data_IF_752284860940
#
_entry.id   IF_752284860940
#
_cell.length_a   1.000
_cell.length_b   1.000
_cell.length_c   1.000
_cell.angle_alpha   90.00
_cell.angle_beta   90.00
_cell.angle_gamma   90.00
#
_symmetry.space_group_name_H-M   'P 1'
#
loop_
_entity.id
_entity.type
_entity.pdbx_description
1 polymer ?
#
# COMPACT_ATOMS: atom_id res chain seq x y z
N UNK A 1 6.97 -14.54 -8.67
CA UNK A 1 5.89 -14.19 -9.25
C UNK A 1 6.18 -12.74 -10.75
N UNK A 2 5.46 -13.56 -11.92
CA UNK A 2 5.07 -12.67 -13.18
C UNK A 2 4.61 -11.35 -12.65
N UNK A 3 4.77 -10.42 -13.31
CA UNK A 3 4.25 -8.98 -13.26
C UNK A 3 2.97 -8.73 -14.21
N UNK A 4 2.68 -9.73 -15.11
CA UNK A 4 1.24 -10.04 -15.81
C UNK A 4 0.47 -10.31 -14.62
N UNK A 5 1.10 -11.49 -13.51
CA UNK A 5 -0.23 -12.08 -12.76
C UNK A 5 -0.12 -11.06 -11.41
N UNK A 6 0.60 -10.49 -11.64
CA UNK A 6 0.50 -9.58 -10.11
C UNK A 6 -0.38 -8.65 -10.33
N UNK A 7 -0.50 -8.10 -11.64
CA UNK A 7 -1.56 -7.15 -12.07
C UNK A 7 -2.81 -7.43 -12.09
N UNK A 8 -2.87 -8.93 -12.71
CA UNK A 8 -4.53 -9.74 -12.67
C UNK A 8 -4.55 -9.43 -11.02
N UNK A 9 -4.78 -9.87 -10.74
CA UNK A 9 -4.68 -10.41 -8.99
C UNK A 9 -5.06 -8.58 -8.41
N UNK A 10 -3.99 -7.87 -8.43
CA UNK A 10 -4.03 -6.15 -8.22
C UNK A 10 -5.86 -6.08 -8.88
N UNK A 11 -5.71 -6.27 -10.20
CA UNK A 11 -7.19 -5.57 -10.96
C UNK A 11 -8.42 -6.75 -10.23
N UNK A 12 -7.97 -7.35 -9.45
CA UNK A 12 -9.25 -8.05 -8.95
C UNK A 12 -9.72 -7.29 -7.78
N UNK A 13 -8.70 -7.42 -7.07
CA UNK A 13 -8.60 -6.32 -5.58
C UNK A 13 -9.24 -5.18 -5.71
N UNK A 14 -8.73 -4.51 -6.89
CA UNK A 14 -9.28 -3.30 -7.01
C UNK A 14 -11.30 -3.39 -7.30
N UNK A 15 -11.32 -4.26 -7.75
CA UNK A 15 -12.81 -4.60 -8.04
C UNK A 15 -13.65 -5.24 -7.04
N UNK A 16 -13.07 -6.15 -6.14
CA UNK A 16 -13.91 -6.80 -5.04
C UNK A 16 -13.58 -6.52 -4.00
N UNK A 17 -12.71 -5.57 -3.64
CA UNK A 17 -11.82 -5.04 -2.65
C UNK A 17 -10.45 -6.15 -1.94
N UNK A 18 -10.17 -6.25 -0.65
CA UNK A 18 -9.25 -6.72 -0.01
C UNK A 18 -10.23 -8.35 0.44
N UNK A 19 -9.35 -9.73 0.44
CA UNK A 19 -10.33 -10.82 1.19
C UNK A 19 -10.15 -10.09 2.39
N UNK A 20 -11.42 -10.65 3.04
CA UNK A 20 -11.45 -10.21 4.90
C UNK A 20 -10.38 -11.37 5.39
N UNK A 21 -9.87 -12.33 5.00
CA UNK A 21 -9.20 -13.28 5.66
C UNK A 21 -7.86 -13.69 4.96
N UNK A 22 -6.75 -13.92 5.68
CA UNK A 22 -5.58 -14.70 4.65
C UNK A 22 -5.73 -15.84 3.95
N UNK A 23 -6.35 -16.01 3.23
CA UNK A 23 -7.09 -17.44 2.60
C UNK A 23 -5.38 -17.98 2.04
N UNK A 24 -5.72 -19.51 2.47
CA UNK A 24 -4.38 -20.34 2.11
C UNK A 24 -4.06 -20.82 0.61
N UNK A 25 -4.94 -20.19 -0.32
CA UNK A 25 -4.71 -20.49 -1.56
C UNK A 25 -4.03 -19.19 -2.34
N UNK A 26 -3.47 -18.29 -2.33
CA UNK A 26 -2.50 -17.34 -2.82
C UNK A 26 -1.82 -17.79 -3.25
N UNK A 27 -1.72 -18.00 -4.85
CA UNK A 27 -0.61 -18.31 -5.61
C UNK A 27 0.75 -17.61 -5.41
N UNK A 28 1.45 -17.95 -4.37
CA UNK A 28 2.48 -16.66 -4.45
C UNK A 28 2.76 -15.33 -3.86
N UNK A 29 1.16 -15.19 -3.43
CA UNK A 29 1.17 -13.71 -3.47
C UNK A 29 -0.03 -13.40 -2.38
N UNK A 30 0.15 -12.97 -1.09
CA UNK A 30 -0.77 -12.14 -0.13
C UNK A 30 -1.15 -10.73 0.09
N UNK A 31 -2.58 -10.35 -0.38
CA UNK A 31 -2.78 -8.48 -0.43
C UNK A 31 -1.96 -7.96 1.24
N UNK A 32 -1.81 -6.82 1.42
CA UNK A 32 -1.33 -6.19 2.39
C UNK A 32 -2.18 -5.13 2.51
N UNK A 33 -2.60 -4.72 1.63
CA UNK A 33 -3.24 -3.57 1.54
C UNK A 33 -3.64 -2.67 0.53
N UNK A 34 -5.14 -1.71 1.00
CA UNK A 34 -5.70 -1.39 -0.92
C UNK A 34 -5.55 -0.10 -0.28
N UNK A 35 -5.50 0.98 -0.53
CA UNK A 35 -5.88 2.21 -0.94
C UNK A 35 -6.17 3.00 -2.37
N UNK A 36 -7.47 3.86 -2.21
CA UNK A 36 -8.42 4.30 -3.42
C UNK A 36 -8.53 5.87 -2.80
N UNK A 37 -7.80 6.70 -3.60
CA UNK A 37 -8.02 8.25 -3.81
C UNK A 37 -8.73 8.95 -5.28
N UNK A 38 -10.47 8.74 -5.09
CA UNK A 38 -10.55 9.22 -6.45
C UNK A 38 -10.36 8.23 -7.36
N UNK A 39 -9.69 8.81 -8.82
CA UNK A 39 -9.43 8.21 -9.79
C UNK A 39 -8.03 7.26 -9.34
N UNK A 40 -7.11 7.60 -8.76
CA UNK A 40 -5.94 6.46 -8.25
C UNK A 40 -5.68 5.72 -7.42
N UNK A 41 -5.02 4.43 -7.34
CA UNK A 41 -4.64 3.53 -6.61
C UNK A 41 -3.73 2.72 -5.96
N UNK A 42 -3.56 2.62 -4.98
CA UNK A 42 -2.09 1.56 -4.47
C UNK A 42 -2.55 0.47 -4.11
N UNK A 43 -2.17 -0.76 -4.86
CA UNK A 43 -2.41 -2.15 -3.70
C UNK A 43 -1.10 -2.89 -3.61
N UNK A 44 -0.89 -3.12 -2.64
CA UNK A 44 0.70 -3.76 -1.63
C UNK A 44 -0.13 -5.23 -1.60
N UNK A 45 1.24 -5.56 -2.29
CA UNK A 45 1.21 -7.87 -2.03
C UNK A 45 2.53 -7.74 -1.77
N UNK A 46 1.90 -8.98 -0.78
CA UNK A 46 3.42 -9.75 -0.04
C UNK A 46 3.63 -10.89 -1.07
N UNK A 47 5.02 -11.23 -1.61
CA UNK A 47 5.14 -12.15 -2.22
C UNK A 47 6.62 -12.83 -2.21
N UNK A 48 6.19 -13.79 -2.56
CA UNK A 48 7.35 -15.27 -2.20
C UNK A 48 8.29 -15.04 -3.80
N UNK A 49 9.44 -15.06 -3.23
CA UNK A 49 10.53 -14.88 -4.25
C UNK A 49 10.92 -16.19 -4.62
N UNK A 50 11.14 -16.53 -6.14
CA UNK A 50 10.83 -18.19 -6.81
C UNK A 50 11.89 -18.50 -6.19
N UNK A 51 11.19 -19.78 -5.07
CA UNK A 51 12.73 -20.41 -4.00
C UNK A 51 12.12 -20.85 -3.25
N UNK A 52 11.36 -19.83 -2.21
CA UNK A 52 10.39 -20.58 -1.37
C UNK A 52 10.82 -20.14 -0.38
N UNK A 53 11.91 -20.18 0.06
CA UNK A 53 12.35 -19.54 1.35
C UNK A 53 11.86 -18.64 2.63
N UNK A 54 11.04 -18.77 3.57
CA UNK A 54 10.61 -17.45 4.36
C UNK A 54 11.35 -15.94 4.38
N UNK A 55 12.20 -15.81 4.21
CA UNK A 55 13.32 -14.88 4.79
C UNK A 55 13.29 -14.13 2.95
N UNK A 56 13.13 -14.68 2.13
CA UNK A 56 13.00 -14.71 0.64
C UNK A 56 11.09 -13.99 0.18
N UNK A 57 11.19 -12.83 0.96
CA UNK A 57 9.91 -12.83 0.45
C UNK A 57 10.25 -10.98 0.40
N UNK A 58 9.33 -10.94 -0.63
CA UNK A 58 9.22 -8.85 -1.20
C UNK A 58 7.69 -8.72 -1.16
N UNK A 59 7.97 -7.49 -0.47
CA UNK A 59 6.63 -6.62 -0.53
C UNK A 59 6.62 -5.84 -1.60
N UNK A 60 5.79 -5.81 -2.84
CA UNK A 60 5.50 -5.25 -3.52
C UNK A 60 4.17 -3.84 -3.79
N UNK A 61 5.02 -2.66 -4.13
CA UNK A 61 3.81 -1.90 -4.17
C UNK A 61 3.48 -1.25 -5.73
N UNK A 62 2.01 -1.62 -6.53
CA UNK A 62 1.23 -1.65 -7.38
C UNK A 62 0.62 -0.33 -7.71
N UNK A 63 0.70 0.51 -8.64
CA UNK A 63 0.10 2.17 -8.73
C UNK A 63 -0.77 1.94 -9.78
N UNK A 64 -2.64 1.98 -9.54
CA UNK A 64 -3.30 2.37 -10.30
C UNK A 64 -3.94 3.68 -10.72
N UNK A 65 -4.43 4.03 -12.12
CA UNK A 65 -5.09 5.09 -12.71
C UNK A 65 -6.66 4.36 -13.55
N UNK A 66 -7.80 4.97 -13.02
CA UNK A 66 -8.83 4.80 -13.37
C UNK A 66 -9.51 6.01 -14.33
N UNK A 67 -8.92 5.32 -15.81
CA UNK A 67 -9.79 5.94 -17.16
C UNK A 67 -10.44 5.07 -17.49
N UNK A 68 -11.65 6.18 -17.93
CA UNK A 68 -13.12 5.72 -19.10
C UNK A 68 -13.68 4.68 -17.75
N UNK A 69 -13.94 4.89 -16.72
CA UNK A 69 -14.08 3.29 -15.94
C UNK A 69 -13.72 2.48 -15.52
N UNK A 70 -12.43 2.32 -16.37
CA UNK A 70 -11.54 0.67 -16.02
C UNK A 70 -9.91 1.89 -15.40
N UNK A 71 -9.66 0.64 -14.78
CA UNK A 71 -8.65 0.58 -13.78
C UNK A 71 -6.95 0.24 -14.84
N UNK A 72 -6.12 0.96 -14.78
CA UNK A 72 -5.02 0.59 -15.58
C UNK A 72 -3.92 0.78 -14.81
N UNK A 73 -2.97 -0.25 -14.90
CA UNK A 73 -1.87 -0.10 -14.05
C UNK A 73 -0.78 1.08 -14.34
N UNK A 74 0.08 1.77 -13.75
CA UNK A 74 1.28 2.75 -13.88
C UNK A 74 2.53 2.09 -13.64
N UNK A 75 2.61 1.08 -13.10
CA UNK A 75 3.92 0.27 -12.54
C UNK A 75 3.72 0.19 -11.07
N UNK A 76 4.63 -0.37 -10.68
CA UNK A 76 5.05 -0.32 -9.36
C UNK A 76 6.56 -0.86 -9.02
N UNK A 77 6.83 -0.98 -7.50
CA UNK A 77 8.20 -1.62 -6.73
C UNK A 77 8.44 -2.46 -5.60
N UNK A 78 9.01 -3.19 -5.97
CA UNK A 78 9.33 -4.09 -4.37
C UNK A 78 10.87 -3.39 -3.71
N UNK A 79 10.22 -3.79 -2.67
CA UNK A 79 12.11 -4.36 -1.83
C UNK A 79 11.25 -5.33 -0.65
N UNK A 80 12.96 -5.86 -0.13
CA UNK A 80 12.85 -6.59 1.01
C UNK A 80 11.50 -6.84 2.10
N UNK A 81 10.64 -7.83 2.32
CA UNK A 81 9.94 -7.83 3.81
C UNK A 81 10.51 -7.42 4.68
N UNK A 82 10.60 -7.06 5.75
CA UNK A 82 10.64 -7.41 7.05
C UNK A 82 10.49 -9.13 7.44
N UNK A 83 11.37 -9.17 8.47
CA UNK A 83 11.13 -10.75 8.95
C UNK A 83 9.46 -10.89 9.70
N UNK A 84 9.46 -11.93 9.76
CA UNK A 84 7.52 -12.09 10.08
C UNK A 84 7.08 -11.10 9.49
N UNK A 85 6.71 -10.94 8.12
CA UNK A 85 6.08 -9.51 7.67
C UNK A 85 4.40 -9.86 8.06
N UNK A 86 3.75 -10.85 8.55
CA UNK A 86 2.35 -10.56 9.07
C UNK A 86 2.20 -10.73 10.26
N UNK A 87 3.62 -10.67 11.56
CA UNK A 87 2.87 -10.34 12.44
C UNK A 87 3.02 -9.22 13.04
N UNK A 88 2.04 -8.64 13.47
CA UNK A 88 1.72 -7.04 14.21
C UNK A 88 2.52 -6.81 15.10
N UNK A 89 3.53 -6.14 15.43
CA UNK A 89 4.13 -5.37 16.47
C UNK A 89 4.00 -4.18 17.42
N UNK A 90 4.01 -4.15 18.42
CA UNK A 90 3.59 -3.06 19.68
C UNK A 90 4.75 -1.96 19.08
N UNK A 91 4.11 -0.72 19.56
CA UNK A 91 4.72 0.28 19.12
C UNK A 91 6.24 0.17 19.94
N UNK A 92 6.36 -0.40 21.33
CA UNK A 92 7.24 -0.47 22.15
C UNK A 92 9.06 -1.33 21.22
N UNK A 93 8.22 -2.09 20.23
CA UNK A 93 9.55 -2.76 19.72
C UNK A 93 9.26 -2.57 18.16
N UNK A 94 8.24 -1.54 17.53
CA UNK A 94 8.69 -0.79 16.13
C UNK A 94 9.80 0.77 16.77
N UNK A 95 9.40 1.32 17.80
CA UNK A 95 10.37 2.76 18.44
C UNK A 95 8.96 3.73 17.98
N UNK A 96 7.97 3.38 17.11
CA UNK A 96 6.66 4.25 17.20
C UNK A 96 5.15 3.71 16.87
N UNK A 97 4.58 4.56 17.02
CA UNK A 97 3.11 3.69 16.08
C UNK A 97 2.95 3.69 14.76
N UNK A 98 3.64 4.33 14.41
CA UNK A 98 3.02 4.78 12.90
C UNK A 98 4.66 4.76 11.80
N UNK A 99 5.39 3.39 11.16
CA UNK A 99 6.63 3.94 10.23
C UNK A 99 6.43 3.84 8.57
N UNK A 100 7.20 4.79 7.91
CA UNK A 100 7.19 4.45 6.85
C UNK A 100 8.41 3.21 6.45
N UNK A 101 7.85 2.67 5.73
CA UNK A 101 9.10 1.26 5.20
C UNK A 101 9.06 1.67 3.70
N UNK A 102 8.69 1.88 3.10
CA UNK A 102 8.33 2.04 1.84
C UNK A 102 7.96 3.00 0.48
N UNK A 103 7.93 3.60 -0.59
CA UNK A 103 7.18 4.42 -1.20
C UNK A 103 7.56 4.78 -2.69
N UNK A 104 6.45 5.49 -3.23
CA UNK A 104 7.63 5.34 -4.77
C UNK A 104 6.28 6.92 -5.84
N UNK A 105 6.98 6.68 -6.85
CA UNK A 105 6.34 7.79 -7.81
C UNK A 105 6.13 6.78 -8.86
N UNK A 106 4.98 6.84 -9.53
CA UNK A 106 4.98 6.15 -11.39
C UNK A 106 4.61 7.60 -11.94
N UNK A 107 4.37 7.69 -12.79
CA UNK A 107 3.97 8.85 -14.34
C UNK A 107 2.65 8.28 -14.44
N UNK A 108 2.05 9.59 -14.07
CA UNK A 108 0.27 8.64 -14.62
C UNK A 108 0.31 9.54 -16.03
N UNK A 109 1.24 10.29 -16.77
CA UNK A 109 0.91 10.67 -18.20
C UNK A 109 2.18 10.10 -18.67
N UNK A 110 2.50 8.63 -19.16
CA UNK A 110 3.12 8.61 -19.53
C UNK A 110 3.33 8.50 -21.30
N UNK A 111 2.41 8.62 -21.84
CA UNK A 111 1.81 8.63 -23.24
C UNK A 111 1.77 10.17 -23.79
N UNK A 112 2.61 10.91 -23.41
CA UNK A 112 1.85 12.40 -23.15
C UNK A 112 2.77 12.62 -24.86
N UNK A 113 1.96 13.32 -26.14
CA UNK A 113 2.63 13.60 -27.12
C UNK A 113 3.12 15.29 -26.51
N UNK A 114 2.71 16.16 -25.64
CA UNK A 114 3.38 17.57 -25.83
C UNK A 114 4.16 18.08 -23.89
N UNK A 115 4.90 18.55 -24.09
CA UNK A 115 5.89 18.55 -22.78
C UNK A 115 5.36 19.75 -21.48
N UNK A 116 4.05 19.23 -21.51
CA UNK A 116 3.48 19.75 -20.31
C UNK A 116 3.70 18.69 -19.04
N UNK A 117 3.96 19.30 -17.64
CA UNK A 117 4.79 18.92 -16.36
C UNK A 117 4.32 17.45 -16.43
N UNK A 118 5.27 16.66 -15.62
CA UNK A 118 4.90 15.54 -15.75
C UNK A 118 3.84 15.03 -14.38
N UNK A 119 2.77 14.46 -14.67
CA UNK A 119 1.77 14.22 -13.19
C UNK A 119 2.23 12.96 -12.55
N UNK A 120 2.11 12.58 -11.60
CA UNK A 120 2.52 11.71 -10.78
C UNK A 120 1.92 11.24 -9.56
N UNK A 121 1.47 10.07 -9.69
CA UNK A 121 0.69 8.93 -8.49
C UNK A 121 1.66 8.38 -7.76
N UNK A 122 2.00 9.03 -6.47
CA UNK A 122 2.39 8.39 -5.55
C UNK A 122 1.88 7.91 -4.01
N UNK A 123 3.19 6.78 -3.76
CA UNK A 123 2.70 5.89 -2.59
C UNK A 123 3.24 6.18 -1.88
N UNK A 124 2.67 5.81 -0.08
CA UNK A 124 4.06 5.21 1.00
C UNK A 124 3.37 3.90 1.41
N UNK A 125 3.79 3.26 1.86
CA UNK A 125 3.75 1.72 2.80
C UNK A 125 4.39 2.16 3.84
N UNK A 126 3.31 1.32 4.85
CA UNK A 126 3.39 2.17 6.38
C UNK A 126 3.14 0.65 6.87
N UNK A 127 4.04 0.53 8.64
CA UNK A 127 3.92 -0.16 9.55
C UNK A 127 3.19 0.32 10.75
N UNK A 128 2.26 -0.08 10.98
CA UNK A 128 0.95 0.65 12.05
C UNK A 128 1.50 -0.67 12.84
N UNK A 129 1.90 0.00 14.45
CA UNK A 129 1.50 -0.95 15.80
C UNK A 129 0.50 -1.36 16.41
N UNK A 130 0.68 -2.44 16.89
CA UNK A 130 -0.41 -3.14 17.65
C UNK A 130 -1.57 -2.08 17.98
N UNK A 131 -1.70 -1.12 18.22
CA UNK A 131 -2.23 -0.09 19.43
C UNK A 131 -3.15 0.80 17.99
N UNK A 132 -2.36 0.57 16.67
CA UNK A 132 -3.46 1.88 15.56
C UNK A 132 -4.51 1.15 15.28
N UNK A 133 -5.55 1.19 15.10
CA UNK A 133 -6.50 0.38 14.54
C UNK A 133 -6.98 1.14 13.55
N UNK A 134 -6.76 2.56 13.37
CA UNK A 134 -7.32 3.44 11.54
C UNK A 134 -6.10 4.48 11.67
N UNK A 135 -5.71 4.63 10.22
CA UNK A 135 -5.16 5.97 10.06
C UNK A 135 -6.26 7.08 9.37
N UNK A 136 -6.21 7.73 9.76
CA UNK A 136 -6.23 9.37 8.67
C UNK A 136 -5.81 9.90 8.06
N UNK A 137 -5.96 10.18 6.65
CA UNK A 137 -5.33 11.17 5.60
C UNK A 137 -6.36 11.90 4.88
N UNK A 138 -6.37 13.00 5.54
CA UNK A 138 -6.91 14.05 5.41
C UNK A 138 -8.30 13.68 6.00
N UNK A 139 -9.30 13.50 5.01
CA UNK A 139 -10.55 13.29 4.99
C UNK A 139 -10.98 12.12 4.85
N UNK A 140 -9.86 11.52 4.50
CA UNK A 140 -10.07 9.41 4.31
C UNK A 140 -10.01 9.07 5.69
N UNK A 141 -10.48 7.78 6.12
CA UNK A 141 -10.50 6.78 7.10
C UNK A 141 -9.89 5.26 6.75
N UNK A 142 -8.79 4.28 7.45
CA UNK A 142 -8.35 3.81 6.44
C UNK A 142 -8.32 2.87 8.03
N UNK A 143 -9.02 1.51 7.83
CA UNK A 143 -8.57 0.12 8.75
C UNK A 143 -7.08 -0.16 8.69
N UNK A 144 -6.86 -0.47 9.25
CA UNK A 144 -5.27 -0.84 10.05
C UNK A 144 -5.58 -2.81 9.63
N UNK A 145 -5.08 -3.64 8.49
CA UNK A 145 -5.37 -5.11 8.82
C UNK A 145 -4.31 -5.89 9.86
N UNK A 146 -5.03 -7.00 10.11
CA UNK A 146 -4.26 -7.39 11.36
C UNK A 146 -2.97 -7.62 11.67
N UNK A 147 -2.33 -7.83 10.58
CA UNK A 147 -0.97 -7.39 10.14
C UNK A 147 -0.25 -6.31 10.35
N UNK A 148 -0.87 -4.78 10.57
CA UNK A 148 -0.38 -4.18 10.39
C UNK A 148 -0.03 -3.06 9.39
N UNK A 149 -0.42 -4.00 8.07
CA UNK A 149 0.70 -3.20 6.51
C UNK A 149 -0.48 -2.59 6.48
N UNK A 150 0.14 -1.23 5.86
CA UNK A 150 -1.32 -0.22 5.31
C UNK A 150 -0.49 0.93 4.33
N UNK A 151 -1.15 1.02 3.14
CA UNK A 151 -0.58 2.00 2.00
C UNK A 151 -1.37 3.04 1.88
N UNK A 152 -0.81 4.29 1.25
CA UNK A 152 -1.49 5.21 1.15
C UNK A 152 -0.94 5.61 0.04
N UNK A 153 -2.25 6.26 -0.96
CA UNK A 153 -1.79 7.03 -2.09
C UNK A 153 -2.02 8.10 -2.28
N UNK A 154 -1.79 8.74 -3.08
CA UNK A 154 -2.17 10.96 -3.30
C UNK A 154 -1.66 11.30 -4.51
N UNK A 155 -2.25 11.61 -5.27
CA UNK A 155 -2.18 12.95 -6.28
C UNK A 155 -1.71 14.44 -6.58
N UNK A 156 -1.47 15.14 -5.52
CA UNK A 156 -1.18 16.11 -4.92
C UNK A 156 0.32 16.28 -4.92
N UNK A 157 0.75 17.56 -5.32
CA UNK A 157 1.89 17.65 -5.23
C UNK A 157 2.85 17.56 -3.96
N UNK A 158 2.17 17.78 -3.09
CA UNK A 158 2.49 17.65 -1.34
C UNK A 158 2.10 16.45 -0.97
N UNK A 159 2.59 15.60 0.06
CA UNK A 159 2.37 14.52 0.62
C UNK A 159 1.19 14.75 1.96
N UNK A 160 0.34 13.82 1.85
CA UNK A 160 -0.17 14.34 3.22
C UNK A 160 0.24 13.65 4.37
N UNK A 161 -0.47 14.74 5.53
CA UNK A 161 -0.18 14.18 6.80
C UNK A 161 -0.77 12.86 6.84
N UNK A 162 -0.46 11.95 7.62
CA UNK A 162 -0.99 10.53 7.97
C UNK A 162 -1.31 10.61 9.68
N UNK A 163 -2.12 10.51 10.07
CA UNK A 163 -2.25 10.51 11.65
C UNK A 163 -2.52 8.79 12.28
N UNK A 164 -1.78 8.15 12.97
CA UNK A 164 -2.64 7.04 13.51
C UNK A 164 -3.34 6.93 14.36
N UNK A 165 -4.26 6.65 15.00
CA UNK A 165 -5.70 6.11 15.81
C UNK A 165 -5.61 5.19 16.72
N UNK A 166 -5.85 5.33 18.00
CA UNK A 166 -6.15 3.82 18.65
C UNK A 166 -8.23 3.47 18.17
N UNK A 167 -9.13 2.67 18.84
CA UNK A 167 -9.87 2.30 18.93
C UNK A 167 -11.42 3.30 19.70
N UNK A 168 -10.58 4.73 20.62
CA UNK A 168 -11.19 5.54 20.50
C UNK A 168 -10.99 6.26 19.58
N UNK A 169 -10.53 6.45 18.50
CA UNK A 169 -9.98 7.61 17.94
C UNK A 169 -9.18 8.82 18.51
N UNK A 170 -8.17 8.85 19.22
CA UNK A 170 -7.40 9.42 19.77
C UNK A 170 -6.19 9.10 18.80
N UNK A 171 -5.08 10.12 18.44
CA UNK A 171 -4.43 10.19 17.81
C UNK A 171 -2.92 9.60 18.28
N UNK A 172 -2.70 9.26 18.06
CA UNK A 172 -1.22 7.87 18.76
C UNK A 172 0.23 8.77 18.68
N UNK A 173 0.11 8.88 17.02
CA UNK A 173 1.21 9.31 15.96
C UNK A 173 0.80 10.11 14.88
N UNK A 174 2.13 10.97 14.11
CA UNK A 174 1.59 11.34 13.08
C UNK A 174 2.84 11.24 12.15
N UNK A 175 2.85 11.32 10.56
CA UNK A 175 4.11 10.93 10.21
C UNK A 175 3.35 12.19 8.54
N UNK A 176 4.12 13.02 8.23
CA UNK A 176 4.01 13.77 6.78
C UNK A 176 4.88 13.37 6.22
N UNK A 177 4.19 12.96 4.49
CA UNK A 177 4.82 11.89 3.58
C UNK A 177 5.63 13.58 2.43
N UNK A 178 5.02 14.36 2.96
CA UNK A 178 5.87 15.37 1.63
C UNK A 178 7.28 15.33 1.43
#
# INVERSE_FOLDING_TARGET
>A
MNEEKATEACLRFLRDGLPAAAGEDMSGAFPLALDVDGDIAVVTLLVAEDGGLPDEMSVEGYTFHRRNGEWMALGGGGGSAPADPLTRRPAAELGRHLRRYGGGRTVRNGDRLLPWGAKYVSQARLRAAAEVVRLRVGKRLLDVPEHGHAAVVWGARRGPVIEALDAEGAVLDKIDLS
#
